data_IF_563979944974
#
_entry.id   IF_563979944974
#
_cell.length_a   1.000
_cell.length_b   1.000
_cell.length_c   1.000
_cell.angle_alpha   90.00
_cell.angle_beta   90.00
_cell.angle_gamma   90.00
#
_symmetry.space_group_name_H-M   'P 1'
#
loop_
_entity.id
_entity.type
_entity.pdbx_description
1 polymer ?
#
# COMPACT_ATOMS: atom_id res chain seq x y z
N UNK A 1 -12.99 5.38 34.74
CA UNK A 1 -12.00 4.48 34.43
C UNK A 1 -11.68 5.61 32.83
N UNK A 2 -10.38 6.06 33.10
CA UNK A 2 -9.75 7.18 31.99
C UNK A 2 -8.72 6.33 31.25
N UNK A 3 -8.67 6.16 30.15
CA UNK A 3 -7.73 5.41 29.40
C UNK A 3 -6.57 6.41 28.77
N UNK A 4 -5.51 6.47 29.12
CA UNK A 4 -4.47 7.67 28.65
C UNK A 4 -4.08 6.97 27.23
N UNK A 5 -3.82 7.86 25.76
CA UNK A 5 -3.33 7.86 24.95
C UNK A 5 -1.95 8.75 25.18
N UNK A 6 -0.72 8.44 24.83
CA UNK A 6 0.53 9.41 24.51
C UNK A 6 1.04 9.55 23.03
N UNK A 7 0.10 8.89 22.35
CA UNK A 7 1.55 8.07 21.03
C UNK A 7 0.39 8.75 19.54
N UNK A 8 -0.72 9.01 20.03
CA UNK A 8 -1.41 10.17 18.76
C UNK A 8 -1.47 11.20 19.40
N UNK A 9 -1.68 12.35 18.63
CA UNK A 9 -1.68 13.58 18.17
C UNK A 9 -3.38 13.72 18.10
N UNK A 10 -3.74 14.07 19.11
CA UNK A 10 -4.94 15.12 19.31
C UNK A 10 -6.08 15.22 18.48
N UNK A 11 -5.68 16.16 17.13
CA UNK A 11 -5.82 16.47 16.51
C UNK A 11 -6.93 15.29 15.09
N UNK A 12 -5.35 14.34 15.08
CA UNK A 12 -5.50 13.04 14.36
C UNK A 12 -6.13 12.32 15.08
N UNK A 13 -6.14 11.94 16.46
CA UNK A 13 -7.48 10.81 17.10
C UNK A 13 -9.03 11.76 17.09
N UNK A 14 -9.01 13.28 16.86
CA UNK A 14 -9.99 13.10 16.78
C UNK A 14 -10.91 13.13 15.15
N UNK A 15 -9.96 12.97 14.24
CA UNK A 15 -10.48 12.97 12.48
C UNK A 15 -11.01 11.21 12.79
N UNK A 16 -10.13 10.28 13.40
CA UNK A 16 -10.48 8.88 13.42
C UNK A 16 -11.75 8.63 14.35
N UNK A 17 -11.83 9.08 15.59
CA UNK A 17 -13.83 9.06 16.23
C UNK A 17 -14.29 9.57 15.12
N UNK A 18 -13.75 10.86 15.02
CA UNK A 18 -14.93 11.39 13.73
C UNK A 18 -15.43 10.29 12.50
N UNK A 19 -14.60 9.55 12.22
CA UNK A 19 -14.61 8.52 10.78
C UNK A 19 -15.66 7.08 11.37
N UNK A 20 -14.88 6.59 12.77
CA UNK A 20 -15.74 5.94 12.94
C UNK A 20 -17.21 6.01 13.58
N UNK A 21 -17.44 7.06 13.68
CA UNK A 21 -18.74 7.74 14.44
C UNK A 21 -19.61 7.97 12.77
N UNK A 22 -18.93 7.22 12.06
CA UNK A 22 -19.59 7.61 10.13
C UNK A 22 -19.73 8.61 9.65
N UNK A 23 -18.80 9.76 10.23
CA UNK A 23 -18.16 10.71 10.11
C UNK A 23 -17.32 11.19 8.53
N UNK A 24 -17.33 11.76 7.39
CA UNK A 24 -16.56 11.96 6.24
C UNK A 24 -15.56 12.30 6.65
N UNK A 25 -13.80 11.64 5.89
CA UNK A 25 -12.93 12.66 6.44
C UNK A 25 -12.75 13.20 5.13
N UNK A 26 -12.54 15.00 5.83
CA UNK A 26 -11.90 16.00 4.73
C UNK A 26 -10.86 15.47 3.34
N UNK A 27 -10.77 15.70 2.56
CA UNK A 27 -9.54 15.11 1.41
C UNK A 27 -8.51 15.87 2.10
N UNK A 28 -8.79 17.17 1.97
CA UNK A 28 -7.79 17.68 2.36
C UNK A 28 -6.82 17.56 3.76
N UNK A 29 -7.51 17.12 4.78
CA UNK A 29 -7.12 16.71 6.11
C UNK A 29 -6.09 15.54 5.82
N UNK A 30 -6.86 14.20 4.80
CA UNK A 30 -6.27 13.29 4.82
C UNK A 30 -4.97 13.17 3.79
N UNK A 31 -4.87 14.65 3.31
CA UNK A 31 -3.65 15.02 2.30
C UNK A 31 -2.67 15.38 3.51
N UNK A 32 -3.05 16.33 3.97
CA UNK A 32 -2.00 17.34 5.04
C UNK A 32 -1.46 16.38 6.06
N UNK A 33 -2.30 15.68 6.55
CA UNK A 33 -1.87 14.22 7.93
C UNK A 33 -1.69 12.95 7.40
N UNK A 34 -1.43 12.75 6.12
CA UNK A 34 -1.66 11.05 5.45
C UNK A 34 -1.05 10.61 6.53
N UNK A 35 0.44 10.45 6.42
CA UNK A 35 1.19 9.54 7.38
C UNK A 35 0.86 9.72 8.87
N UNK A 36 0.42 10.25 9.52
CA UNK A 36 -0.22 10.53 10.81
C UNK A 36 -1.86 9.79 11.00
N UNK A 37 -2.11 9.73 10.00
CA UNK A 37 -3.46 9.11 10.18
C UNK A 37 -3.48 7.61 9.17
N UNK A 38 -2.34 6.99 8.64
CA UNK A 38 -1.90 5.97 8.56
C UNK A 38 -1.86 5.30 9.80
N UNK A 39 -0.79 5.92 10.20
CA UNK A 39 -0.14 5.37 11.25
C UNK A 39 -0.96 5.00 12.59
N UNK A 40 -2.04 6.03 12.30
CA UNK A 40 -2.91 5.80 13.84
C UNK A 40 -4.00 4.52 13.32
N UNK A 41 -4.55 4.92 11.91
CA UNK A 41 -5.34 3.95 11.51
C UNK A 41 -4.93 2.20 11.30
N UNK A 42 -3.81 2.18 11.44
CA UNK A 42 -2.83 0.71 11.63
C UNK A 42 -2.90 0.71 13.00
N UNK A 43 -2.58 1.27 14.05
CA UNK A 43 -2.25 0.97 14.96
C UNK A 43 -4.31 0.34 16.04
N UNK A 44 -5.22 0.94 15.38
CA UNK A 44 -6.24 1.66 15.76
C UNK A 44 -7.52 0.00 15.19
N UNK A 45 -6.18 -0.46 13.83
CA UNK A 45 -6.91 -1.61 12.98
C UNK A 45 -8.42 -1.07 12.36
N UNK A 46 -8.32 0.54 11.91
CA UNK A 46 -9.24 0.84 10.93
C UNK A 46 -9.06 0.89 9.59
N UNK A 47 -9.13 -0.59 9.05
CA UNK A 47 -8.70 -0.58 7.54
C UNK A 47 -9.35 0.37 6.70
N UNK A 48 -10.50 0.94 6.78
CA UNK A 48 -10.83 1.78 5.51
C UNK A 48 -10.29 3.39 5.43
N UNK A 49 -9.93 3.54 6.42
CA UNK A 49 -9.83 4.86 6.86
C UNK A 49 -8.19 5.17 6.27
N UNK A 50 -7.40 3.77 6.66
CA UNK A 50 -5.62 3.23 6.03
C UNK A 50 -5.94 3.69 4.46
N UNK A 51 -6.85 2.60 4.10
CA UNK A 51 -6.97 2.69 2.72
C UNK A 51 -7.15 4.09 2.08
N UNK A 52 -8.04 5.00 2.66
CA UNK A 52 -8.48 6.28 2.05
C UNK A 52 -7.26 7.61 1.99
N UNK A 53 -6.91 7.13 3.18
CA UNK A 53 -5.71 7.78 3.32
C UNK A 53 -4.51 7.48 2.83
N UNK A 54 -4.12 6.22 2.52
CA UNK A 54 -3.25 5.62 1.46
C UNK A 54 -2.76 6.27 -0.06
N UNK A 55 -4.48 6.09 -0.54
CA UNK A 55 -4.68 6.92 -1.83
C UNK A 55 -4.51 8.23 -1.70
N UNK A 56 -5.20 8.97 -0.43
CA UNK A 56 -5.01 10.64 -0.76
C UNK A 56 -3.55 10.47 -0.59
N UNK A 57 -2.32 9.86 -0.22
CA UNK A 57 -1.26 9.94 0.11
C UNK A 57 -0.45 9.79 -1.31
N UNK A 58 -0.93 8.83 -2.23
CA UNK A 58 -0.09 8.33 -3.29
C UNK A 58 -0.73 9.49 -4.42
N UNK A 59 -1.85 9.89 -4.88
CA UNK A 59 -2.23 10.64 -5.25
C UNK A 59 -1.93 12.72 -4.87
N UNK A 60 -1.58 12.89 -3.70
CA UNK A 60 -0.84 14.19 -3.55
C UNK A 60 0.94 14.11 -3.10
N UNK A 61 1.07 12.75 -3.18
CA UNK A 61 2.56 13.16 -3.20
C UNK A 61 3.66 13.17 -4.37
N UNK A 62 4.61 13.70 -4.98
CA UNK A 62 5.13 13.35 -5.60
C UNK A 62 6.29 12.71 -5.65
N UNK A 63 6.87 11.48 -6.00
CA UNK A 63 7.83 10.19 -5.54
C UNK A 63 8.58 11.10 -6.42
N UNK A 64 9.94 11.20 -5.91
CA UNK A 64 11.36 10.68 -6.06
C UNK A 64 12.19 10.41 -6.10
N UNK A 65 13.78 10.09 -6.99
CA UNK A 65 14.85 9.32 -6.40
C UNK A 65 15.07 9.49 -4.82
N UNK A 66 15.18 10.76 -4.49
CA UNK A 66 15.55 10.97 -2.84
C UNK A 66 14.62 10.39 -1.94
N UNK A 67 13.44 10.45 -2.01
CA UNK A 67 12.16 9.66 -1.31
C UNK A 67 12.15 8.31 -1.50
N UNK A 68 12.21 7.66 -2.44
CA UNK A 68 11.87 6.18 -3.25
C UNK A 68 11.97 5.75 -2.09
N UNK A 69 12.61 5.76 -1.84
CA UNK A 69 13.42 4.45 -0.51
C UNK A 69 12.72 4.54 0.89
N UNK A 70 12.87 5.68 1.14
CA UNK A 70 12.08 6.17 2.47
C UNK A 70 10.46 5.99 2.32
N UNK A 71 10.01 6.24 1.05
CA UNK A 71 8.50 5.79 1.10
C UNK A 71 8.40 4.32 0.55
N UNK A 72 9.76 3.48 0.13
CA UNK A 72 9.48 2.31 0.16
C UNK A 72 9.29 1.79 1.54
N UNK A 73 10.26 1.69 2.09
CA UNK A 73 10.46 1.09 3.39
C UNK A 73 9.19 1.51 4.92
N UNK A 74 8.76 2.78 4.14
CA UNK A 74 7.39 3.11 5.14
C UNK A 74 6.23 2.40 4.89
N UNK A 75 6.14 2.08 3.34
CA UNK A 75 5.16 1.15 2.63
C UNK A 75 5.22 -0.01 3.34
N UNK A 76 6.73 -0.33 3.48
CA UNK A 76 6.67 -2.07 3.54
C UNK A 76 6.27 -2.23 5.12
N UNK A 77 6.84 -1.12 6.21
CA UNK A 77 6.51 -1.15 7.25
C UNK A 77 5.03 -1.01 7.97
N UNK A 78 3.75 -0.28 7.24
CA UNK A 78 2.66 0.01 7.12
C UNK A 78 1.96 -0.86 6.48
N UNK A 79 1.99 -1.60 5.65
CA UNK A 79 1.58 -2.76 5.19
C UNK A 79 1.01 -1.93 4.11
N UNK A 80 1.18 -1.16 3.29
CA UNK A 80 0.71 0.01 2.30
C UNK A 80 0.64 -0.68 1.18
N UNK A 81 0.14 -1.50 0.63
CA UNK A 81 -0.32 -2.45 -0.66
C UNK A 81 0.10 -1.20 -2.14
N UNK A 82 -0.87 0.02 -1.72
CA UNK A 82 -0.91 0.70 -3.27
C UNK A 82 0.55 1.67 -3.42
N UNK A 83 0.91 2.09 -2.38
CA UNK A 83 2.01 3.12 -1.58
C UNK A 83 3.22 2.20 -2.43
N UNK A 84 3.67 0.81 -2.41
CA UNK A 84 4.65 0.08 -2.12
C UNK A 84 4.34 -0.49 -3.93
N UNK A 85 3.21 -0.58 -4.43
CA UNK A 85 3.09 -0.92 -5.84
C UNK A 85 3.57 0.40 -6.94
N UNK A 86 2.89 1.70 -6.37
CA UNK A 86 3.32 2.72 -7.18
C UNK A 86 4.92 3.23 -7.38
N UNK A 87 5.15 2.46 -5.69
CA UNK A 87 7.07 3.07 -6.08
C UNK A 87 7.87 2.18 -6.72
N UNK A 88 7.32 0.62 -6.38
CA UNK A 88 7.98 -0.08 -7.61
C UNK A 88 7.74 0.64 -8.96
N UNK A 89 6.52 0.72 -9.30
CA UNK A 89 6.60 1.10 -10.75
C UNK A 89 7.46 2.43 -11.14
N UNK A 90 7.33 3.18 -9.92
CA UNK A 90 8.53 4.38 -10.28
C UNK A 90 9.85 3.86 -10.69
N UNK A 91 10.27 2.56 -10.11
CA UNK A 91 11.32 2.12 -10.04
C UNK A 91 11.90 1.28 -11.31
N UNK A 92 10.93 0.46 -11.74
CA UNK A 92 11.25 0.14 -12.56
C UNK A 92 10.63 0.89 -13.97
N UNK A 93 10.17 2.11 -14.09
CA UNK A 93 10.40 3.15 -15.16
C UNK A 93 11.69 3.45 -14.98
N UNK A 94 12.12 4.37 -14.02
CA UNK A 94 13.52 4.53 -14.36
C UNK A 94 14.67 4.18 -13.45
N UNK A 95 14.71 2.73 -13.69
CA UNK A 95 15.83 1.68 -13.61
C UNK A 95 17.12 2.23 -13.82
N UNK A 96 17.32 3.35 -14.84
CA UNK A 96 18.74 3.67 -15.14
C UNK A 96 19.16 4.45 -14.08
N UNK A 97 18.45 5.38 -13.82
CA UNK A 97 18.62 6.22 -12.84
C UNK A 97 18.93 5.83 -11.67
N UNK A 98 17.90 4.92 -10.85
CA UNK A 98 17.69 3.99 -9.43
C UNK A 98 19.22 3.31 -8.95
N UNK A 99 19.60 2.49 -10.19
CA UNK A 99 20.87 2.17 -10.07
C UNK A 99 22.12 3.10 -9.81
N UNK A 100 22.04 4.10 -9.99
CA UNK A 100 23.32 5.37 -10.24
C UNK A 100 23.28 6.28 -8.44
N UNK A 101 22.02 6.57 -8.37
CA UNK A 101 21.73 7.60 -7.23
C UNK A 101 21.08 6.83 -6.18
N UNK A 102 20.81 5.68 -5.81
CA UNK A 102 19.75 5.08 -4.91
C UNK A 102 20.72 3.82 -4.31
N UNK A 103 20.96 4.25 -2.85
CA UNK A 103 21.32 3.09 -2.46
C UNK A 103 20.41 1.74 -1.59
N UNK A 104 20.53 0.62 -1.80
CA UNK A 104 19.74 -0.47 -1.54
C UNK A 104 20.45 -1.25 -0.37
N UNK A 105 21.10 -0.59 0.55
CA UNK A 105 21.86 -1.42 1.67
C UNK A 105 20.82 -1.65 2.78
N UNK A 106 19.86 -0.38 3.19
CA UNK A 106 19.26 -0.61 3.84
C UNK A 106 17.35 -1.26 3.77
N UNK A 107 17.86 -1.58 2.02
CA UNK A 107 16.36 -2.40 1.60
C UNK A 107 16.42 -4.05 2.04
N UNK A 108 15.03 -4.16 2.58
CA UNK A 108 15.08 -5.42 2.89
C UNK A 108 15.06 -6.57 1.22
N UNK A 109 15.65 -7.56 1.73
CA UNK A 109 15.78 -8.81 0.87
C UNK A 109 14.45 -9.18 -0.08
N UNK A 110 13.22 -8.97 0.69
CA UNK A 110 12.35 -9.44 0.08
C UNK A 110 11.67 -8.32 -0.80
N UNK A 111 11.73 -7.14 -0.66
CA UNK A 111 11.35 -6.12 -1.58
C UNK A 111 12.50 -5.88 -2.99
N UNK A 112 14.17 -6.88 -2.92
CA UNK A 112 14.33 -6.84 -4.55
C UNK A 112 13.28 -7.84 -5.16
N UNK A 113 12.68 -9.02 -4.41
CA UNK A 113 11.95 -9.94 -5.17
C UNK A 113 10.49 -9.46 -6.13
N UNK A 114 10.18 -8.27 -5.06
CA UNK A 114 9.30 -7.25 -5.63
C UNK A 114 9.95 -6.66 -6.74
N UNK A 115 10.40 -5.75 -6.08
CA UNK A 115 11.10 -5.21 -7.59
C UNK A 115 12.01 -5.81 -8.67
N UNK A 116 12.18 -6.75 -8.60
CA UNK A 116 12.75 -7.73 -9.74
C UNK A 116 11.38 -8.12 -10.34
N UNK A 117 10.13 -8.73 -9.97
CA UNK A 117 8.79 -8.56 -10.46
C UNK A 117 8.25 -7.25 -11.17
N UNK A 118 8.32 -6.69 -10.38
CA UNK A 118 7.49 -5.08 -11.40
C UNK A 118 9.00 -4.58 -12.32
N UNK A 119 9.87 -4.87 -12.45
CA UNK A 119 10.69 -4.53 -13.62
C UNK A 119 10.18 -5.49 -14.53
N UNK A 120 10.19 -6.93 -14.44
CA UNK A 120 9.83 -7.93 -15.19
C UNK A 120 8.52 -7.35 -16.05
N UNK A 121 7.43 -7.14 -15.21
CA UNK A 121 6.10 -6.71 -15.06
C UNK A 121 6.32 -5.65 -16.55
N UNK A 122 7.35 -4.84 -16.62
CA UNK A 122 7.39 -3.30 -17.64
C UNK A 122 8.12 -3.92 -18.63
N UNK A 123 8.55 -5.29 -19.01
CA UNK A 123 9.45 -5.46 -20.05
C UNK A 123 8.76 -6.12 -20.66
N UNK A 124 7.49 -6.64 -20.07
CA UNK A 124 6.87 -7.68 -21.18
C UNK A 124 5.56 -7.30 -21.60
N UNK A 125 4.98 -6.39 -21.84
CA UNK A 125 4.17 -4.91 -22.71
C UNK A 125 2.89 -5.48 -22.58
N UNK A 126 2.71 -6.06 -21.83
CA UNK A 126 0.79 -6.35 -22.07
C UNK A 126 0.85 -7.45 -22.33
N UNK A 127 1.70 -8.84 -22.85
CA UNK A 127 1.03 -10.07 -22.95
C UNK A 127 0.92 -11.31 -21.98
N UNK A 128 -0.83 -10.81 -21.61
CA UNK A 128 -1.87 -11.53 -21.23
C UNK A 128 -1.82 -12.98 -21.76
N UNK A 129 -1.12 -14.37 -21.03
CA UNK A 129 -1.49 -15.67 -21.33
C UNK A 129 -2.66 -15.81 -20.89
N UNK A 130 -3.43 -16.65 -21.93
CA UNK A 130 -4.92 -16.41 -21.38
C UNK A 130 -5.20 -18.01 -20.73
N UNK A 131 -4.64 -17.68 -19.54
CA UNK A 131 -5.10 -19.11 -18.48
C UNK A 131 -5.70 -18.02 -17.51
N UNK A 132 -6.79 -17.37 -16.95
CA UNK A 132 -7.53 -17.21 -15.74
C UNK A 132 -6.59 -17.43 -14.33
N UNK A 133 -5.67 -17.39 -13.90
CA UNK A 133 -5.50 -17.40 -12.60
C UNK A 133 -3.90 -16.99 -12.13
N UNK A 134 -2.96 -15.74 -13.05
CA UNK A 134 -2.18 -15.35 -12.32
C UNK A 134 -2.24 -14.02 -11.60
N UNK A 135 -2.51 -14.28 -10.61
CA UNK A 135 -2.67 -13.58 -9.12
C UNK A 135 -1.76 -12.40 -9.73
N UNK A 136 -0.43 -13.16 -10.15
CA UNK A 136 0.98 -12.26 -9.47
C UNK A 136 0.98 -10.96 -10.47
N UNK A 137 0.27 -10.82 -11.63
CA UNK A 137 -0.18 -9.59 -12.17
C UNK A 137 -0.83 -8.45 -12.33
N UNK A 138 -1.81 -8.42 -11.46
CA UNK A 138 -2.99 -8.02 -11.13
C UNK A 138 -2.72 -6.89 -10.39
N UNK A 139 -2.72 -5.53 -10.25
CA UNK A 139 -2.77 -4.87 -9.64
C UNK A 139 -3.39 -4.85 -8.44
N UNK A 140 -2.98 -4.25 -7.69
CA UNK A 140 -3.33 -3.81 -5.81
C UNK A 140 -5.20 -3.46 -6.24
N UNK A 141 -5.52 -2.61 -6.84
CA UNK A 141 -6.68 -1.99 -7.01
C UNK A 141 -7.60 -3.31 -7.74
N UNK A 142 -7.52 -4.17 -7.78
CA UNK A 142 -8.33 -5.41 -8.35
C UNK A 142 -7.88 -6.55 -7.61
N UNK A 143 -7.02 -6.79 -7.48
CA UNK A 143 -6.93 -7.47 -6.01
C UNK A 143 -8.04 -7.45 -4.81
N UNK A 144 -7.99 -5.80 -4.29
CA UNK A 144 -8.60 -5.53 -3.58
C UNK A 144 -10.36 -6.22 -3.81
N UNK A 145 -10.46 -5.70 -4.91
CA UNK A 145 -12.47 -5.67 -5.42
C UNK A 145 -12.49 -6.68 -5.37
N UNK A 146 -11.45 -8.09 -6.20
CA UNK A 146 -11.38 -9.26 -5.70
C UNK A 146 -11.82 -9.87 -4.36
N UNK A 147 -11.01 -9.39 -3.13
CA UNK A 147 -11.36 -10.28 -2.30
C UNK A 147 -12.65 -9.41 -1.61
N UNK A 148 -12.75 -7.95 -1.78
CA UNK A 148 -14.30 -7.90 -1.31
C UNK A 148 -15.11 -8.49 -1.82
N UNK A 149 -15.63 -8.71 -3.16
CA UNK A 149 -16.49 -9.54 -3.63
C UNK A 149 -16.59 -10.80 -3.23
N UNK A 150 -15.52 -11.32 -2.36
CA UNK A 150 -15.23 -13.03 -1.74
C UNK A 150 -15.35 -12.63 -0.17
N UNK A 151 -15.67 -11.68 0.68
CA UNK A 151 -16.06 -11.14 2.15
C UNK A 151 -14.55 -11.29 2.48
N UNK A 152 -13.33 -11.20 1.64
CA UNK A 152 -12.17 -11.49 2.02
C UNK A 152 -11.51 -10.38 2.72
N UNK A 153 -10.26 -10.45 3.55
CA UNK A 153 -9.61 -9.04 4.31
C UNK A 153 -8.94 -8.63 3.63
N UNK A 154 -8.88 -7.27 2.93
CA UNK A 154 -8.42 -6.21 1.93
C UNK A 154 -7.33 -5.81 2.56
N UNK A 155 -6.94 -5.63 4.03
CA UNK A 155 -5.63 -5.28 4.82
C UNK A 155 -4.71 -5.97 4.81
N UNK A 156 -3.53 -6.27 4.08
CA UNK A 156 -2.10 -7.09 3.69
C UNK A 156 -1.74 -6.69 2.89
N UNK A 157 -0.20 -7.03 3.09
CA UNK A 157 0.75 -7.06 1.79
C UNK A 157 -0.16 -7.81 0.31
N UNK A 158 0.38 -7.35 -0.66
CA UNK A 158 0.11 -7.66 -1.85
C UNK A 158 0.57 -9.67 -1.89
N UNK A 159 1.37 -9.89 -1.24
CA UNK A 159 1.43 -11.47 -1.20
C UNK A 159 0.44 -11.84 -0.07
N UNK A 160 0.32 -11.40 0.31
CA UNK A 160 -1.04 -11.85 1.14
C UNK A 160 -2.05 -11.79 0.90
N UNK A 161 -2.54 -10.88 -0.51
CA UNK A 161 -3.99 -10.84 -0.92
C UNK A 161 -3.90 -12.08 -1.84
N UNK A 162 -2.95 -12.31 -2.64
CA UNK A 162 -2.48 -13.55 -3.78
C UNK A 162 -2.73 -14.38 -3.05
N UNK A 163 -2.35 -14.75 -2.07
CA UNK A 163 -2.25 -16.03 -1.00
C UNK A 163 -4.01 -16.25 -0.78
N UNK A 164 -4.89 -15.37 -0.39
CA UNK A 164 -5.77 -15.78 0.39
C UNK A 164 -6.81 -15.83 -1.30
N UNK A 165 -6.75 -14.97 -2.55
CA UNK A 165 -7.42 -15.57 -3.62
C UNK A 165 -7.17 -16.76 -4.39
N UNK A 166 -5.76 -17.08 -4.31
CA UNK A 166 -5.26 -18.37 -4.37
C UNK A 166 -5.78 -19.79 -3.63
N UNK A 167 -5.79 -19.70 -2.07
CA UNK A 167 -6.97 -20.51 -1.33
C UNK A 167 -8.09 -20.66 -1.93
N UNK A 168 -8.69 -19.58 -1.77
CA UNK A 168 -10.58 -19.38 -2.20
C UNK A 168 -10.31 -19.91 -3.65
N UNK A 169 -9.76 -19.74 -4.47
CA UNK A 169 -9.64 -20.50 -6.20
C UNK A 169 -9.49 -22.07 -5.63
N UNK A 170 -8.25 -23.07 -5.00
CA UNK A 170 -8.28 -24.03 -4.83
C UNK A 170 -9.42 -25.09 -3.90
N UNK A 171 -10.55 -24.44 -2.99
CA UNK A 171 -11.55 -24.79 -1.44
C UNK A 171 -12.50 -24.80 -2.42
N UNK A 172 -12.61 -24.48 -3.86
CA UNK A 172 -13.96 -25.23 -4.47
C UNK A 172 -13.74 -26.22 -5.25
#
# INVERSE_FOLDING_TARGET
>A
ISVPITDVNSDIFRILLWYVYGGQTEEEALRVHAKEIIDAADKYAIVNLKLEAEAAYVNSTTITMDNVIDNLLYADAKNCALLKEVVMDFFAENHDEAVKKVSFDDVPGHLMKDLLVAVGMSKRGGKCNEKGKDFDTMRINELRVKLDKMGLDVDGSREAMIVALRKSSQGS
#
